data_IF_494790748881
#
_entry.id   IF_494790748881
#
_cell.length_a   1.000
_cell.length_b   1.000
_cell.length_c   1.000
_cell.angle_alpha   90.00
_cell.angle_beta   90.00
_cell.angle_gamma   90.00
#
_symmetry.space_group_name_H-M   'P 1'
#
loop_
_entity.id
_entity.type
_entity.pdbx_description
1 polymer ?
#
# COMPACT_ATOMS: atom_id res chain seq x y z
N UNK A 1 27.89 12.07 4.59
CA UNK A 1 27.12 12.74 5.66
C UNK A 1 26.32 13.50 4.88
N UNK A 2 26.66 14.50 4.06
CA UNK A 2 26.72 15.87 3.59
C UNK A 2 25.58 15.37 2.27
N UNK A 3 25.99 14.17 1.35
CA UNK A 3 25.53 13.63 -0.24
C UNK A 3 24.07 13.18 0.36
N UNK A 4 24.34 12.53 1.46
CA UNK A 4 22.75 11.69 1.97
C UNK A 4 22.12 12.21 1.91
N UNK A 5 21.82 13.42 2.11
CA UNK A 5 20.71 14.22 3.51
C UNK A 5 20.64 15.52 2.26
N UNK A 6 21.80 15.61 1.14
CA UNK A 6 21.24 15.94 -0.17
C UNK A 6 20.47 15.19 -1.39
N UNK A 7 20.58 14.12 -1.04
CA UNK A 7 19.83 12.95 -1.74
C UNK A 7 18.35 13.24 -1.45
N UNK A 8 18.07 13.13 -0.08
CA UNK A 8 17.27 12.97 0.27
C UNK A 8 16.13 14.57 0.42
N UNK A 9 16.94 15.36 0.44
CA UNK A 9 16.23 16.74 0.15
C UNK A 9 16.02 16.88 -1.49
N UNK A 10 16.43 15.74 -2.08
CA UNK A 10 16.58 16.12 -3.58
C UNK A 10 15.36 15.21 -3.85
N UNK A 11 14.75 14.17 -3.21
CA UNK A 11 13.54 12.98 -2.83
C UNK A 11 12.79 14.14 -3.04
N UNK A 12 12.55 14.94 -1.69
CA UNK A 12 11.45 15.28 -1.09
C UNK A 12 11.35 16.56 -2.24
N UNK A 13 11.90 17.31 -3.11
CA UNK A 13 12.09 18.12 -3.88
C UNK A 13 10.93 17.47 -5.03
N UNK A 14 11.90 16.21 -5.85
CA UNK A 14 10.99 15.61 -6.56
C UNK A 14 9.56 15.07 -6.44
N UNK A 15 9.20 14.72 -4.92
CA UNK A 15 7.55 14.31 -4.99
C UNK A 15 7.24 15.34 -4.53
N UNK A 16 7.51 16.82 -4.01
CA UNK A 16 6.44 17.93 -4.23
C UNK A 16 6.14 18.34 -5.70
N UNK A 17 7.24 18.34 -6.70
CA UNK A 17 6.78 18.50 -7.96
C UNK A 17 5.92 17.32 -8.70
N UNK A 18 5.50 16.31 -8.41
CA UNK A 18 5.08 15.41 -8.81
C UNK A 18 5.57 14.04 -9.50
N UNK A 19 7.11 13.93 -10.08
CA UNK A 19 7.89 13.37 -10.69
C UNK A 19 8.58 12.37 -9.51
N UNK A 20 7.52 11.36 -9.66
CA UNK A 20 7.77 10.17 -8.28
C UNK A 20 8.83 8.70 -9.04
N UNK A 21 9.08 9.05 -10.66
CA UNK A 21 10.09 8.14 -11.18
C UNK A 21 11.08 8.42 -10.78
N UNK A 22 11.71 10.09 -11.20
CA UNK A 22 13.15 10.99 -10.68
C UNK A 22 13.31 10.31 -9.08
N UNK A 23 12.24 10.30 -8.43
CA UNK A 23 12.19 10.57 -6.89
C UNK A 23 12.68 9.10 -6.56
N UNK A 24 12.57 8.21 -7.13
CA UNK A 24 13.15 6.81 -6.70
C UNK A 24 14.28 6.68 -7.38
N UNK A 25 14.41 6.79 -8.35
CA UNK A 25 15.77 6.95 -9.49
C UNK A 25 16.90 7.55 -8.26
N UNK A 26 16.69 8.41 -8.32
CA UNK A 26 17.61 9.49 -6.92
C UNK A 26 18.38 8.67 -5.88
N UNK A 27 17.23 7.81 -5.01
CA UNK A 27 17.75 6.73 -4.21
C UNK A 27 18.68 5.26 -4.27
N UNK A 28 18.68 4.98 -5.95
CA UNK A 28 19.17 3.92 -6.24
C UNK A 28 20.60 3.63 -5.34
N UNK A 29 21.31 4.38 -5.40
CA UNK A 29 22.52 4.24 -4.58
C UNK A 29 22.46 4.46 -2.92
N UNK A 30 21.16 4.13 -2.46
CA UNK A 30 20.85 3.99 -0.98
C UNK A 30 20.04 2.80 -0.65
N UNK A 31 20.87 2.05 -0.06
CA UNK A 31 20.11 0.78 0.35
C UNK A 31 19.11 1.19 1.47
N UNK A 32 18.14 1.45 1.42
CA UNK A 32 17.15 1.65 2.36
C UNK A 32 16.65 0.15 3.44
N UNK A 33 16.64 -0.84 2.52
CA UNK A 33 16.08 -1.94 3.53
C UNK A 33 17.92 -2.16 4.39
N UNK A 34 19.03 -1.88 4.60
CA UNK A 34 20.28 -2.41 5.40
C UNK A 34 20.17 -1.15 6.72
N UNK A 35 19.98 -1.42 7.52
CA UNK A 35 20.47 -0.99 8.63
C UNK A 35 21.92 -0.45 8.27
N UNK A 36 21.92 1.16 7.97
CA UNK A 36 22.90 1.44 7.61
C UNK A 36 23.39 2.79 8.93
N UNK A 37 24.71 2.72 9.31
CA UNK A 37 25.11 4.34 9.65
C UNK A 37 24.39 5.43 9.94
N UNK A 38 23.77 5.71 8.73
CA UNK A 38 23.20 7.00 7.85
C UNK A 38 21.74 6.70 8.44
N UNK A 39 21.03 5.89 8.75
CA UNK A 39 19.65 5.24 9.84
C UNK A 39 19.59 6.15 11.53
N UNK A 40 21.01 6.43 11.81
CA UNK A 40 21.05 7.24 13.05
C UNK A 40 20.13 7.95 13.62
N UNK A 41 19.66 8.85 11.89
CA UNK A 41 18.86 10.19 12.45
C UNK A 41 17.57 9.69 12.30
N UNK A 42 16.30 9.46 13.13
CA UNK A 42 14.85 9.01 12.76
C UNK A 42 14.39 9.94 12.25
N UNK A 43 14.54 10.98 12.81
CA UNK A 43 13.04 11.59 11.96
C UNK A 43 13.55 12.03 10.52
N UNK A 44 14.95 12.00 9.77
CA UNK A 44 15.59 11.78 8.48
C UNK A 44 14.64 10.46 7.99
N UNK A 45 14.92 9.00 8.39
CA UNK A 45 14.68 7.92 8.25
C UNK A 45 13.09 7.63 7.57
N UNK A 46 12.36 8.59 8.97
CA UNK A 46 10.62 8.48 9.37
C UNK A 46 10.44 9.64 7.47
N UNK A 47 10.78 10.87 7.62
CA UNK A 47 10.82 11.44 6.48
C UNK A 47 10.54 10.99 5.21
N UNK A 48 12.00 10.22 5.06
CA UNK A 48 12.01 9.67 3.49
C UNK A 48 11.41 8.63 3.55
N UNK A 49 11.11 7.44 4.50
CA UNK A 49 10.06 6.63 4.32
C UNK A 49 8.51 6.84 3.86
N UNK A 50 8.22 7.85 4.30
CA UNK A 50 6.96 8.85 3.86
C UNK A 50 6.97 9.27 2.35
N UNK A 51 7.95 10.21 2.16
CA UNK A 51 8.10 10.41 0.61
C UNK A 51 8.47 9.31 -0.39
N UNK A 52 8.96 8.18 -0.03
CA UNK A 52 9.28 6.85 -1.00
C UNK A 52 7.60 6.18 -0.51
N UNK A 53 7.32 5.90 -0.10
CA UNK A 53 5.53 5.04 0.37
C UNK A 53 5.40 6.00 -0.61
N UNK A 54 5.02 7.33 -0.38
CA UNK A 54 3.82 8.17 -1.10
C UNK A 54 3.98 8.20 -2.76
N UNK A 55 5.93 8.06 -3.12
CA UNK A 55 6.10 7.70 -4.43
C UNK A 55 5.79 6.48 -5.08
N UNK A 56 6.14 5.77 -3.79
CA UNK A 56 5.23 4.69 -4.67
C UNK A 56 3.86 4.06 -4.77
N UNK A 57 2.95 4.83 -3.97
CA UNK A 57 1.40 4.89 -3.98
C UNK A 57 1.63 5.53 -5.48
N UNK A 58 1.55 6.29 -5.72
CA UNK A 58 1.50 7.55 -7.07
C UNK A 58 1.81 6.66 -8.13
N UNK A 59 3.02 5.89 -7.93
CA UNK A 59 3.36 4.59 -9.32
C UNK A 59 2.35 3.47 -9.05
N UNK A 60 1.63 3.32 -8.34
CA UNK A 60 0.79 1.94 -8.65
C UNK A 60 1.48 0.97 -7.56
N UNK A 61 2.65 1.15 -7.05
CA UNK A 61 3.42 -0.23 -6.48
C UNK A 61 2.61 -0.13 -5.25
N UNK A 62 1.89 -0.28 -4.97
CA UNK A 62 0.77 -0.32 -3.45
C UNK A 62 1.79 -1.78 -2.64
N UNK A 63 1.76 -2.72 -3.13
CA UNK A 63 2.64 -3.41 -2.23
C UNK A 63 4.11 -3.46 -1.47
N UNK A 64 4.66 -2.60 -2.61
CA UNK A 64 6.15 -2.27 -2.02
C UNK A 64 6.02 -0.64 -1.11
N UNK A 65 4.77 0.28 -1.63
CA UNK A 65 4.42 1.37 -0.21
C UNK A 65 3.97 0.39 0.66
N UNK A 66 2.89 -0.33 1.21
CA UNK A 66 2.72 -1.51 2.03
C UNK A 66 4.04 -2.13 2.78
N UNK A 67 4.67 -2.27 2.36
CA UNK A 67 5.85 -2.58 2.79
C UNK A 67 6.86 -1.84 3.24
N UNK A 68 7.13 -0.81 2.52
CA UNK A 68 8.08 0.40 3.42
C UNK A 68 6.86 0.99 4.60
N UNK A 69 5.60 1.35 4.30
CA UNK A 69 4.38 1.77 5.19
C UNK A 69 4.65 0.85 6.60
N UNK A 70 4.54 -0.42 6.53
CA UNK A 70 4.85 -0.90 7.83
C UNK A 70 5.93 -0.96 8.18
N UNK A 71 6.98 -1.11 7.27
CA UNK A 71 8.60 -1.51 8.32
C UNK A 71 8.71 -0.15 9.14
N UNK A 72 8.22 0.84 8.70
CA UNK A 72 8.59 2.73 9.70
C UNK A 72 7.88 3.08 10.50
N UNK A 73 6.45 2.34 10.45
CA UNK A 73 5.61 2.13 11.53
C UNK A 73 6.02 1.52 12.68
N UNK A 74 6.29 0.50 12.53
CA UNK A 74 7.26 -1.15 13.41
C UNK A 74 8.05 0.36 13.73
N UNK A 75 9.40 0.57 13.13
CA UNK A 75 10.03 1.27 13.47
C UNK A 75 9.76 2.65 14.69
N UNK A 76 9.08 3.67 14.33
CA UNK A 76 8.33 4.00 15.28
C UNK A 76 7.55 4.12 16.24
N UNK A 77 6.97 2.57 16.62
CA UNK A 77 5.97 2.38 17.90
C UNK A 77 7.15 1.55 18.65
N UNK A 78 8.67 0.93 18.05
CA UNK A 78 9.89 0.98 18.98
C UNK A 78 10.29 1.68 19.42
N UNK A 79 10.82 2.91 18.81
CA UNK A 79 11.75 4.21 18.99
C UNK A 79 10.66 5.20 19.81
N UNK A 80 9.41 5.06 20.11
CA UNK A 80 8.83 6.40 20.63
C UNK A 80 8.86 6.93 21.99
N UNK A 81 9.44 6.12 22.87
CA UNK A 81 10.33 6.51 24.41
C UNK A 81 11.66 7.30 23.92
N UNK A 82 12.06 7.30 22.91
CA UNK A 82 13.51 7.74 22.74
C UNK A 82 13.14 9.28 22.33
N UNK A 83 11.86 9.43 21.67
CA UNK A 83 11.67 10.84 21.25
C UNK A 83 10.91 11.82 22.48
N UNK A 84 10.62 11.39 23.31
CA UNK A 84 9.83 12.15 24.46
C UNK A 84 10.86 13.20 24.73
N UNK A 85 11.88 13.11 24.53
CA UNK A 85 12.77 14.37 24.94
C UNK A 85 13.53 15.22 24.07
N UNK A 86 12.52 15.55 23.22
CA UNK A 86 12.66 16.24 22.12
C UNK A 86 11.37 16.69 21.71
N UNK A 87 10.76 18.18 22.24
CA UNK A 87 9.18 18.15 22.12
C UNK A 87 8.52 18.66 20.41
N UNK A 88 9.38 19.48 20.32
CA UNK A 88 8.63 20.05 18.60
C UNK A 88 9.09 19.45 17.73
N UNK A 89 10.13 18.65 17.52
CA UNK A 89 9.94 17.41 16.60
C UNK A 89 9.25 16.12 16.77
N UNK A 90 9.21 15.97 17.52
CA UNK A 90 7.89 14.80 17.65
C UNK A 90 6.53 15.25 17.54
N UNK A 91 6.07 16.50 17.25
CA UNK A 91 4.98 16.70 17.33
C UNK A 91 4.72 16.50 15.73
N UNK A 92 5.56 16.92 14.58
CA UNK A 92 5.88 16.61 13.07
C UNK A 92 5.97 15.75 12.97
N UNK A 93 6.59 14.27 13.50
CA UNK A 93 6.71 13.19 13.46
C UNK A 93 5.42 12.45 13.67
N UNK A 94 4.54 12.82 14.78
CA UNK A 94 3.46 11.93 15.17
C UNK A 94 2.35 12.55 13.67
N UNK A 95 2.28 13.95 13.26
CA UNK A 95 1.58 13.91 12.15
C UNK A 95 1.51 13.76 11.15
N UNK A 96 3.03 13.11 10.78
CA UNK A 96 3.30 12.18 9.44
C UNK A 96 2.91 11.09 10.01
N UNK A 97 3.07 10.67 11.13
CA UNK A 97 2.83 9.19 11.79
C UNK A 97 1.02 8.63 10.97
N UNK A 98 0.57 9.87 11.73
CA UNK A 98 -1.33 9.98 11.06
C UNK A 98 -1.85 9.73 9.64
N UNK A 99 -0.48 10.56 9.23
CA UNK A 99 -0.71 10.98 7.46
C UNK A 99 -0.41 9.36 6.74
N UNK A 100 0.94 9.02 7.39
CA UNK A 100 1.19 7.31 7.20
C UNK A 100 0.67 6.73 7.34
N UNK A 101 -0.33 6.25 8.41
CA UNK A 101 -1.64 5.76 8.56
C UNK A 101 -3.05 5.62 8.13
N UNK A 102 -3.33 6.55 7.19
CA UNK A 102 -4.30 7.10 6.62
C UNK A 102 -3.83 6.72 5.43
N UNK A 103 -3.03 6.71 4.37
CA UNK A 103 -2.06 6.87 3.59
C UNK A 103 -1.94 4.79 3.01
N UNK A 104 -1.45 4.34 4.55
CA UNK A 104 -1.70 2.58 4.67
C UNK A 104 -3.11 1.97 4.72
N UNK A 105 -4.00 2.91 4.95
CA UNK A 105 -5.36 2.44 4.93
C UNK A 105 -5.73 2.12 3.48
N UNK A 106 -5.58 4.17 3.26
CA UNK A 106 -5.91 3.67 1.71
C UNK A 106 -5.29 2.06 0.44
N UNK A 107 -3.69 2.27 0.83
CA UNK A 107 -3.10 1.10 0.32
C UNK A 107 -3.91 -0.82 0.47
N UNK A 108 -4.35 -0.64 1.45
CA UNK A 108 -4.92 -1.67 1.94
C UNK A 108 -6.20 -1.86 1.20
N UNK A 109 -7.44 -0.96 1.45
CA UNK A 109 -8.38 -1.11 0.90
C UNK A 109 -8.26 -1.25 -1.07
N UNK A 110 -7.20 -1.04 -1.98
CA UNK A 110 -6.92 -0.58 -3.16
C UNK A 110 -6.22 -2.27 -3.33
N UNK A 111 -5.49 -2.54 -2.45
CA UNK A 111 -4.76 -3.81 -2.22
C UNK A 111 -4.79 -4.70 -1.36
N UNK A 112 -5.26 -5.53 -0.82
CA UNK A 112 -5.62 -5.96 0.46
C UNK A 112 -4.44 -7.37 0.27
N UNK A 113 -3.83 -6.75 1.10
CA UNK A 113 -2.41 -7.31 1.88
C UNK A 113 -2.51 -7.69 3.13
N UNK A 114 -1.76 -8.86 3.88
CA UNK A 114 -1.91 -9.16 5.41
C UNK A 114 -0.39 -8.14 5.57
N UNK A 115 -1.03 -7.53 6.81
CA UNK A 115 -0.26 -6.84 7.87
C UNK A 115 -0.01 -6.95 8.76
N UNK A 116 1.34 -6.47 9.18
CA UNK A 116 1.55 -7.04 10.80
C UNK A 116 0.53 -7.15 12.01
N UNK A 117 -0.13 -8.29 12.68
CA UNK A 117 -1.10 -7.97 13.92
C UNK A 117 -1.01 -6.73 14.64
N UNK A 118 0.56 -5.81 14.85
CA UNK A 118 0.89 -4.65 15.79
C UNK A 118 -0.15 -3.84 14.99
N UNK A 119 0.00 -3.50 13.70
CA UNK A 119 -0.59 -2.81 12.88
C UNK A 119 -1.87 -2.34 13.11
N UNK A 120 -2.67 -3.70 12.41
CA UNK A 120 -3.78 -3.97 12.75
C UNK A 120 -4.37 -3.33 13.75
N UNK A 121 -3.87 -3.58 15.21
CA UNK A 121 -4.76 -2.98 16.27
C UNK A 121 -4.60 -1.97 16.00
N UNK A 122 -3.56 -1.05 15.99
CA UNK A 122 -3.61 0.63 16.09
C UNK A 122 -4.63 1.19 14.70
N UNK A 123 -5.05 0.20 13.84
CA UNK A 123 -5.70 0.96 12.81
C UNK A 123 -7.20 0.09 13.41
N UNK A 124 -7.49 -0.47 14.19
CA UNK A 124 -8.57 -0.70 14.90
C UNK A 124 -8.98 0.10 15.90
N UNK A 125 -7.66 0.92 16.82
CA UNK A 125 -7.80 1.43 17.71
C UNK A 125 -7.84 3.10 17.43
N UNK A 126 -8.18 3.39 16.45
CA UNK A 126 -8.13 4.74 16.05
C UNK A 126 -9.01 5.40 14.84
N UNK A 127 -10.60 4.41 14.68
CA UNK A 127 -11.45 4.51 14.23
C UNK A 127 -10.82 4.54 12.51
N UNK A 128 -9.64 4.26 11.96
CA UNK A 128 -9.45 4.15 10.41
C UNK A 128 -10.23 2.79 9.99
N UNK A 129 -10.83 2.00 10.66
CA UNK A 129 -11.97 0.89 10.44
C UNK A 129 -13.13 1.27 9.62
N UNK A 130 -13.32 2.31 10.58
CA UNK A 130 -14.93 3.23 10.05
C UNK A 130 -14.57 3.72 8.50
N UNK A 131 -13.39 4.08 8.57
CA UNK A 131 -12.92 4.97 7.30
C UNK A 131 -12.63 4.15 6.03
N UNK A 132 -11.84 2.36 6.17
CA UNK A 132 -11.66 1.41 5.50
C UNK A 132 -13.08 0.69 4.93
N UNK A 133 -14.14 1.08 5.64
CA UNK A 133 -15.31 0.53 5.64
C UNK A 133 -16.11 1.40 4.37
N UNK A 134 -16.57 2.64 4.79
CA UNK A 134 -16.62 3.53 4.32
C UNK A 134 -16.05 3.86 2.43
N UNK A 135 -14.76 3.34 2.44
CA UNK A 135 -13.89 3.18 1.11
C UNK A 135 -13.98 2.19 0.48
N UNK A 136 -14.86 0.94 1.25
CA UNK A 136 -14.65 -0.30 0.47
C UNK A 136 -16.35 -0.06 0.37
N UNK A 137 -17.22 0.35 0.35
CA UNK A 137 -18.36 0.71 0.16
C UNK A 137 -18.77 1.52 -1.24
N UNK A 138 -17.29 2.54 -1.30
CA UNK A 138 -17.16 3.22 -2.58
C UNK A 138 -17.79 4.34 -2.69
N UNK A 139 -17.33 5.04 -1.41
CA UNK A 139 -17.37 6.32 -1.11
C UNK A 139 -16.74 7.37 -1.55
N UNK A 140 -16.24 7.62 -2.78
CA UNK A 140 -15.36 8.66 -3.56
C UNK A 140 -15.09 9.97 -2.25
N UNK A 141 -15.68 10.60 -2.17
CA UNK A 141 -15.76 11.71 -1.14
C UNK A 141 -14.49 11.23 0.29
N UNK A 142 -14.58 10.20 0.60
CA UNK A 142 -13.41 9.42 1.57
C UNK A 142 -12.46 9.29 1.11
N UNK A 143 -12.21 8.76 0.17
CA UNK A 143 -11.65 8.62 -0.20
C UNK A 143 -10.60 10.28 -0.56
N UNK A 144 -10.92 11.04 -1.37
CA UNK A 144 -10.72 12.59 -1.41
C UNK A 144 -10.31 13.43 -0.25
N UNK A 145 -11.01 13.03 1.05
CA UNK A 145 -10.82 13.55 1.97
C UNK A 145 -9.56 12.77 2.67
N UNK A 146 -9.01 12.12 2.62
CA UNK A 146 -8.32 10.92 2.88
C UNK A 146 -6.97 11.31 2.33
N UNK A 147 -7.36 11.57 0.93
CA UNK A 147 -5.76 11.83 0.38
C UNK A 147 -5.38 13.14 0.54
N UNK A 148 -6.33 14.22 0.51
CA UNK A 148 -5.94 15.42 1.09
C UNK A 148 -5.38 15.68 2.10
N UNK A 149 -5.36 15.06 3.62
CA UNK A 149 -5.06 14.89 4.52
C UNK A 149 -3.70 14.88 5.03
N UNK A 150 -3.45 13.44 3.91
CA UNK A 150 -2.74 12.38 3.76
C UNK A 150 -1.20 13.22 2.73
N UNK A 151 -1.64 14.05 1.81
CA UNK A 151 -0.99 14.38 0.64
C UNK A 151 0.34 15.44 1.48
N UNK A 152 1.53 14.98 0.67
CA UNK A 152 2.61 16.12 1.11
C UNK A 152 2.17 18.01 0.02
N UNK A 153 2.54 18.62 0.69
CA UNK A 153 2.41 20.38 0.55
C UNK A 153 3.04 20.20 -1.26
N UNK A 154 2.29 19.99 -2.03
CA UNK A 154 2.81 19.99 -3.47
C UNK A 154 3.07 21.41 -3.92
N UNK A 155 4.42 21.32 -4.31
CA UNK A 155 4.48 22.95 -4.95
C UNK A 155 4.32 23.11 -6.45
N UNK A 156 4.18 24.49 -6.72
CA UNK A 156 3.60 24.54 -7.75
C UNK A 156 4.95 25.94 -8.43
N UNK A 157 5.37 25.46 -9.52
CA UNK A 157 5.98 26.38 -10.22
C UNK A 157 5.90 28.21 -10.83
N UNK A 158 4.51 28.14 -10.38
CA UNK A 158 3.66 30.06 -10.28
C UNK A 158 3.57 30.16 -9.04
N UNK A 159 3.87 31.29 -8.67
CA UNK A 159 4.18 32.13 -7.17
C UNK A 159 2.72 32.62 -6.75
N UNK A 160 1.36 31.97 -7.21
CA UNK A 160 0.38 32.25 -7.17
C UNK A 160 -0.13 31.49 -6.24
N UNK A 161 -0.57 31.71 -5.10
CA UNK A 161 -1.36 31.02 -3.93
C UNK A 161 -2.63 30.03 -4.54
N UNK A 162 -3.38 30.08 -5.85
CA UNK A 162 -4.15 29.31 -6.52
C UNK A 162 -3.56 28.44 -7.14
N UNK A 163 -2.33 28.46 -7.80
CA UNK A 163 -1.71 27.41 -8.74
C UNK A 163 -1.08 26.21 -7.29
N UNK A 164 -1.04 26.48 -6.18
CA UNK A 164 -0.59 25.45 -5.27
C UNK A 164 -1.82 24.57 -4.58
N UNK A 165 -2.88 24.70 -5.03
CA UNK A 165 -4.33 24.25 -4.43
C UNK A 165 -4.98 24.00 -5.75
N UNK A 166 -3.98 24.53 -7.20
CA UNK A 166 -4.27 23.68 -8.54
C UNK A 166 -3.53 22.26 -8.47
N UNK A 167 -2.29 22.50 -7.87
CA UNK A 167 -1.44 21.62 -7.96
C UNK A 167 -1.67 20.37 -7.55
N UNK A 168 -2.36 20.59 -6.02
CA UNK A 168 -2.86 19.06 -4.94
C UNK A 168 -3.98 18.62 -5.46
N UNK A 169 -4.84 19.76 -6.53
CA UNK A 169 -6.71 19.54 -7.32
C UNK A 169 -5.85 18.46 -8.39
N UNK A 170 -4.82 18.33 -9.00
CA UNK A 170 -4.51 17.87 -10.11
C UNK A 170 -4.15 16.19 -9.58
N UNK A 171 -3.52 16.51 -8.97
CA UNK A 171 -2.46 15.19 -8.08
C UNK A 171 -3.73 14.26 -7.37
N UNK A 172 -4.95 14.58 -6.95
CA UNK A 172 -6.29 14.71 -6.59
C UNK A 172 -6.89 13.74 -7.81
N UNK A 173 -6.72 14.33 -8.63
CA UNK A 173 -7.97 14.27 -9.90
C UNK A 173 -7.44 13.04 -10.51
N UNK A 174 -5.90 12.80 -10.71
CA UNK A 174 -5.37 11.54 -10.69
C UNK A 174 -4.90 10.18 -10.06
N UNK A 175 -4.98 10.11 -8.87
CA UNK A 175 -5.42 9.20 -8.02
C UNK A 175 -6.82 9.22 -7.88
N UNK A 176 -7.85 9.89 -8.19
CA UNK A 176 -9.12 9.41 -8.03
C UNK A 176 -9.64 8.74 -9.37
N UNK A 177 -8.95 8.97 -10.32
CA UNK A 177 -9.20 8.40 -11.56
C UNK A 177 -8.74 6.99 -11.81
N UNK A 178 -7.75 6.66 -11.02
CA UNK A 178 -7.30 5.25 -10.73
C UNK A 178 -8.23 4.72 -9.68
N UNK A 179 -8.78 5.25 -8.43
CA UNK A 179 -10.03 4.68 -7.37
C UNK A 179 -11.09 4.40 -8.14
N UNK A 180 -11.47 5.06 -8.91
CA UNK A 180 -12.97 5.31 -9.90
C UNK A 180 -12.87 3.79 -10.77
N UNK A 181 -12.13 3.70 -11.31
CA UNK A 181 -11.43 2.33 -11.89
C UNK A 181 -11.42 1.06 -11.39
N UNK A 182 -10.79 0.93 -9.75
CA UNK A 182 -11.03 0.21 -9.16
C UNK A 182 -12.43 0.35 -7.87
N UNK A 183 -13.31 0.80 -8.50
CA UNK A 183 -14.68 0.59 -7.44
C UNK A 183 -14.99 -0.64 -7.38
N UNK A 184 -15.23 -1.50 -8.67
CA UNK A 184 -15.70 -2.51 -8.65
C UNK A 184 -15.18 -4.03 -8.10
N UNK A 185 -13.74 -3.71 -7.56
CA UNK A 185 -12.89 -4.76 -7.55
C UNK A 185 -13.06 -5.48 -6.41
N UNK A 186 -13.70 -4.30 -5.24
CA UNK A 186 -14.07 -5.02 -3.92
C UNK A 186 -15.08 -6.16 -4.15
N UNK A 187 -15.96 -5.75 -4.79
CA UNK A 187 -17.70 -6.79 -4.72
C UNK A 187 -17.37 -7.67 -5.52
N UNK A 188 -16.39 -7.57 -6.56
CA UNK A 188 -15.51 -8.67 -7.21
C UNK A 188 -15.29 -10.16 -6.24
N UNK A 189 -14.15 -9.23 -5.80
CA UNK A 189 -13.47 -10.44 -4.99
C UNK A 189 -13.94 -10.83 -3.96
N UNK A 190 -15.22 -10.05 -3.38
CA UNK A 190 -16.20 -10.87 -2.37
C UNK A 190 -16.46 -11.84 -2.94
N UNK A 191 -17.00 -11.72 -3.94
CA UNK A 191 -17.95 -12.79 -4.57
C UNK A 191 -17.38 -13.64 -4.94
N UNK A 192 -16.01 -13.35 -5.95
CA UNK A 192 -14.93 -14.96 -5.96
C UNK A 192 -14.60 -15.52 -4.82
N UNK A 193 -14.33 -15.07 -3.54
CA UNK A 193 -13.72 -15.30 -2.26
C UNK A 193 -14.90 -16.62 -1.68
N UNK A 194 -15.78 -16.81 -1.93
CA UNK A 194 -16.95 -17.41 -1.56
C UNK A 194 -17.26 -18.81 -2.62
N UNK A 195 -16.99 -18.79 -4.05
CA UNK A 195 -17.02 -19.62 -4.50
C UNK A 195 -15.58 -20.02 -5.16
N UNK A 196 -15.45 -21.67 -5.78
CA UNK A 196 -14.64 -22.77 -6.52
C UNK A 196 -14.51 -22.50 -7.83
N UNK A 197 -15.92 -22.80 -8.16
CA UNK A 197 -16.35 -21.76 -9.66
C UNK A 197 -17.87 -21.30 -9.75
N UNK A 198 -17.62 -20.43 -10.59
CA UNK A 198 -18.92 -19.52 -10.37
C UNK A 198 -19.14 -19.37 -12.42
N UNK A 199 -20.05 -19.53 -12.56
CA UNK A 199 -20.44 -19.20 -14.17
C UNK A 199 -20.39 -17.92 -14.33
N UNK A 200 -19.98 -17.46 -15.18
CA UNK A 200 -20.06 -16.19 -15.96
C UNK A 200 -22.01 -15.35 -15.28
N UNK A 201 -22.71 -15.86 -15.97
CA UNK A 201 -24.23 -15.18 -16.02
C UNK A 201 -24.44 -15.06 -14.98
N UNK A 202 -23.89 -15.93 -13.51
CA UNK A 202 -24.66 -15.57 -11.92
C UNK A 202 -23.75 -14.67 -11.75
N UNK A 203 -22.68 -14.52 -11.90
CA UNK A 203 -21.96 -13.10 -11.35
C UNK A 203 -22.60 -12.37 -12.17
N UNK A 204 -22.71 -11.78 -13.44
CA UNK A 204 -23.59 -10.99 -14.10
C UNK A 204 -25.05 -10.56 -13.24
N UNK A 205 -25.74 -11.70 -12.77
CA UNK A 205 -26.85 -11.57 -12.27
C UNK A 205 -26.70 -10.97 -10.42
N UNK A 206 -25.58 -11.58 -10.21
CA UNK A 206 -25.01 -10.93 -8.82
C UNK A 206 -24.15 -9.42 -9.06
N UNK A 207 -23.84 -9.51 -10.00
CA UNK A 207 -23.10 -7.60 -10.15
C UNK A 207 -24.79 -6.32 -10.11
N UNK A 208 -25.16 -7.12 -10.80
CA UNK A 208 -26.92 -6.45 -11.28
C UNK A 208 -27.81 -6.21 -10.00
N UNK A 209 -27.83 -7.28 -9.47
CA UNK A 209 -28.71 -7.25 -7.70
C UNK A 209 -27.41 -6.29 -7.01
N UNK A 210 -26.08 -6.16 -6.82
CA UNK A 210 -25.31 -5.20 -6.13
C UNK A 210 -25.70 -4.01 -6.84
N UNK A 211 -26.07 -3.58 -8.05
CA UNK A 211 -26.04 -1.87 -8.74
C UNK A 211 -27.64 -1.37 -9.15
N UNK A 212 -28.47 -1.82 -7.43
CA UNK A 212 -29.58 -1.56 -7.65
C UNK A 212 -29.69 0.29 -7.62
N UNK A 213 -30.14 0.27 -8.84
CA UNK A 213 -30.23 2.06 -9.40
C UNK A 213 -29.70 3.17 -10.30
N UNK A 214 -28.90 2.01 -11.12
CA UNK A 214 -28.58 2.68 -12.41
C UNK A 214 -28.56 1.97 -13.71
N UNK A 215 -29.13 0.82 -13.73
CA UNK A 215 -28.74 0.40 -15.30
C UNK A 215 -30.42 -0.22 -15.26
N UNK A 216 -31.36 0.46 -15.99
CA UNK A 216 -33.09 0.78 -16.72
C UNK A 216 -31.84 0.53 -18.18
N UNK A 217 -31.51 -0.47 -18.87
CA UNK A 217 -31.84 -0.77 -20.72
C UNK A 217 -30.55 -1.41 -21.28
N UNK A 218 -29.56 -1.97 -20.89
CA UNK A 218 -28.35 -2.73 -21.38
C UNK A 218 -29.12 -3.94 -21.76
N UNK A 219 -28.93 -4.69 -22.96
CA UNK A 219 -28.89 -6.32 -23.67
C UNK A 219 -27.89 -7.05 -22.80
N UNK A 220 -28.15 -8.27 -22.23
CA UNK A 220 -27.44 -9.21 -21.42
C UNK A 220 -26.09 -9.58 -22.38
N UNK A 221 -25.94 -9.27 -23.46
CA UNK A 221 -24.88 -9.56 -24.05
C UNK A 221 -23.79 -8.97 -23.48
N UNK A 222 -23.89 -7.15 -23.88
CA UNK A 222 -23.41 -6.43 -23.38
C UNK A 222 -22.68 -6.40 -21.79
N UNK A 223 -23.59 -6.79 -21.15
CA UNK A 223 -23.38 -6.89 -19.68
C UNK A 223 -21.99 -7.74 -18.99
N UNK A 224 -22.17 -9.11 -20.13
CA UNK A 224 -21.00 -10.30 -20.10
C UNK A 224 -19.77 -9.58 -20.39
N UNK A 225 -19.74 -8.65 -21.85
CA UNK A 225 -18.04 -8.25 -21.83
C UNK A 225 -17.99 -7.25 -20.91
N UNK A 226 -18.55 -6.11 -20.33
CA UNK A 226 -18.36 -5.27 -19.53
C UNK A 226 -17.48 -6.03 -18.50
N UNK A 227 -18.44 -7.21 -17.68
CA UNK A 227 -17.51 -7.66 -17.24
C UNK A 227 -16.55 -8.24 -17.02
N UNK A 228 -16.20 -9.24 -18.18
CA UNK A 228 -14.81 -9.54 -18.84
C UNK A 228 -13.93 -8.34 -18.90
N UNK A 229 -14.27 -7.62 -19.18
CA UNK A 229 -13.15 -6.30 -19.01
C UNK A 229 -13.08 -5.90 -17.27
N UNK A 230 -13.97 -5.99 -16.77
CA UNK A 230 -13.70 -5.78 -15.18
C UNK A 230 -13.30 -7.19 -14.89
N UNK A 231 -13.04 -8.15 -14.98
CA UNK A 231 -12.40 -9.45 -14.63
C UNK A 231 -10.77 -9.26 -15.49
N UNK A 232 -10.29 -8.84 -16.39
CA UNK A 232 -8.90 -8.73 -16.92
C UNK A 232 -8.57 -7.58 -16.34
N UNK A 233 -9.44 -6.51 -16.11
CA UNK A 233 -8.83 -5.07 -15.23
C UNK A 233 -8.27 -5.61 -13.61
N UNK A 234 -9.48 -6.41 -13.26
CA UNK A 234 -8.92 -7.32 -11.77
C UNK A 234 -7.33 -8.13 -11.72
N UNK A 235 -7.27 -8.84 -12.84
CA UNK A 235 -6.21 -9.63 -13.00
C UNK A 235 -4.94 -8.40 -13.66
N UNK A 236 -5.34 -7.42 -13.99
CA UNK A 236 -3.89 -6.53 -14.47
C UNK A 236 -3.37 -6.01 -13.09
N UNK A 237 -4.43 -5.51 -12.38
CA UNK A 237 -4.68 -4.60 -11.55
C UNK A 237 -3.54 -5.39 -10.12
N UNK A 238 -4.35 -6.80 -9.76
CA UNK A 238 -3.54 -7.37 -8.61
C UNK A 238 -2.35 -8.17 -9.23
N UNK A 239 -1.62 -8.04 -10.42
CA UNK A 239 -0.38 -8.13 -10.66
C UNK A 239 0.21 -6.48 -10.49
N UNK A 240 1.32 -6.97 -9.15
CA UNK A 240 2.12 -5.63 -9.07
C UNK A 240 3.39 -5.65 -9.18
N UNK A 241 4.43 -4.72 -9.99
CA UNK A 241 5.72 -5.15 -9.88
C UNK A 241 5.81 -4.71 -8.07
N UNK A 242 6.87 -6.08 -7.72
CA UNK A 242 7.46 -6.04 -6.27
C UNK A 242 8.87 -5.86 -6.29
N UNK A 243 9.37 -5.22 -5.27
CA UNK A 243 10.78 -5.22 -5.00
C UNK A 243 11.47 -6.33 -4.35
N UNK A 244 12.45 -7.36 -5.07
CA UNK A 244 12.80 -8.47 -4.82
C UNK A 244 14.14 -8.08 -4.05
N UNK A 245 15.18 -7.65 -4.90
CA UNK A 245 16.50 -7.45 -4.02
C UNK A 245 17.00 -7.10 -5.87
N UNK A 246 18.01 -5.75 -5.12
CA UNK A 246 18.61 -4.83 -5.87
C UNK A 246 18.86 -3.45 -5.35
N UNK A 247 20.14 -2.32 -5.88
CA UNK A 247 20.26 -1.16 -5.29
C UNK A 247 19.23 -0.54 -5.92
N UNK A 248 18.77 -0.81 -7.11
CA UNK A 248 17.97 0.32 -7.31
C UNK A 248 15.99 -0.19 -7.33
N UNK A 249 15.69 0.77 -6.23
CA UNK A 249 14.15 0.67 -5.84
C UNK A 249 13.07 0.69 -7.30
N UNK A 250 13.80 0.47 -8.39
CA UNK A 250 12.64 0.86 -9.42
C UNK A 250 12.52 -0.83 -10.13
N UNK A 251 13.92 -1.33 -9.39
CA UNK A 251 13.84 -3.20 -10.50
C UNK A 251 12.54 -3.90 -9.15
N UNK A 252 12.05 -4.87 -10.59
CA UNK A 252 10.96 -5.54 -9.64
C UNK A 252 10.26 -6.65 -10.56
N UNK A 253 10.04 -7.70 -10.16
CA UNK A 253 9.06 -9.03 -10.93
C UNK A 253 7.70 -8.94 -10.65
N UNK A 254 6.96 -8.90 -11.46
CA UNK A 254 5.88 -9.05 -11.49
C UNK A 254 5.09 -10.26 -10.54
N UNK A 255 4.79 -9.80 -9.43
CA UNK A 255 4.02 -10.89 -8.62
C UNK A 255 2.65 -10.48 -8.23
N UNK A 256 1.88 -11.58 -8.30
CA UNK A 256 0.35 -11.86 -8.20
C UNK A 256 0.47 -11.49 -6.51
N UNK A 257 -0.06 -10.33 -6.45
CA UNK A 257 -0.08 -10.31 -4.65
C UNK A 257 -1.89 -10.50 -3.79
N UNK A 258 -2.81 -11.35 -4.79
CA UNK A 258 -3.76 -11.86 -4.52
C UNK A 258 -3.70 -13.26 -3.80
N UNK A 259 -4.58 -13.44 -2.73
CA UNK A 259 -4.63 -14.82 -2.13
C UNK A 259 -5.52 -15.14 -3.34
N UNK A 260 -5.67 -14.70 -4.07
CA UNK A 260 -7.20 -15.42 -5.50
C UNK A 260 -6.30 -15.21 -6.52
N UNK A 261 -6.58 -16.50 -7.46
CA UNK A 261 -5.89 -16.65 -8.43
C UNK A 261 -6.97 -16.82 -9.22
N UNK A 262 -7.09 -16.91 -10.76
CA UNK A 262 -8.73 -17.31 -11.38
C UNK A 262 -8.46 -17.68 -12.74
N UNK A 263 -8.92 -18.15 -13.83
CA UNK A 263 -8.86 -18.56 -15.13
C UNK A 263 -10.72 -18.63 -15.57
N UNK A 264 -10.95 -18.38 -16.70
CA UNK A 264 -11.86 -18.70 -17.52
C UNK A 264 -11.73 -19.65 -18.17
N UNK A 265 -12.40 -20.43 -18.52
CA UNK A 265 -12.75 -21.90 -19.12
C UNK A 265 -13.96 -21.60 -19.41
N UNK A 266 -14.17 -21.29 -20.59
CA UNK A 266 -15.58 -20.93 -22.02
C UNK A 266 -16.29 -19.98 -20.77
N UNK A 267 -17.52 -20.23 -20.29
CA UNK A 267 -18.44 -19.56 -19.45
C UNK A 267 -18.05 -19.95 -18.09
N UNK A 268 -17.35 -20.62 -17.92
CA UNK A 268 -16.31 -20.71 -16.11
C UNK A 268 -15.01 -20.09 -15.54
N UNK A 269 -15.65 -19.68 -13.95
CA UNK A 269 -14.48 -19.15 -14.02
C UNK A 269 -14.51 -20.03 -12.49
N UNK A 270 -13.21 -20.63 -12.76
CA UNK A 270 -12.32 -21.49 -11.63
C UNK A 270 -11.32 -20.47 -11.04
N UNK A 271 -11.61 -20.56 -9.60
CA UNK A 271 -10.57 -19.86 -8.74
C UNK A 271 -9.79 -20.97 -8.49
N UNK A 272 -9.02 -20.45 -7.76
CA UNK A 272 -7.82 -21.14 -7.26
C UNK A 272 -7.18 -20.24 -5.84
N UNK A 273 -7.74 -20.72 -4.91
CA UNK A 273 -6.68 -20.06 -3.61
C UNK A 273 -5.47 -20.43 -3.77
N UNK A 274 -4.49 -19.31 -3.84
CA UNK A 274 -3.38 -18.94 -3.99
C UNK A 274 -2.62 -19.03 -2.16
N UNK A 275 -3.49 -18.80 -1.62
CA UNK A 275 -2.78 -19.21 -0.11
C UNK A 275 -2.37 -19.76 0.04
N UNK A 276 -0.52 -19.25 0.13
CA UNK A 276 0.65 -19.94 0.02
C UNK A 276 0.44 -20.34 2.49
N UNK A 277 0.10 -21.27 2.48
CA UNK A 277 -0.12 -22.13 3.95
C UNK A 277 1.10 -21.22 4.73
N UNK A 278 1.10 -20.55 6.02
CA UNK A 278 2.24 -19.88 6.20
C UNK A 278 2.91 -21.36 6.87
N UNK A 279 4.22 -21.10 6.40
CA UNK A 279 5.34 -21.90 6.60
C UNK A 279 5.31 -22.16 8.36
N UNK A 280 4.97 -22.97 8.73
CA UNK A 280 5.22 -22.52 10.16
C UNK A 280 6.18 -23.59 10.12
N UNK A 281 6.37 -24.73 9.88
CA UNK A 281 7.61 -25.24 9.73
C UNK A 281 8.71 -24.79 9.42
N UNK A 282 9.07 -23.64 8.29
CA UNK A 282 10.04 -23.13 8.47
C UNK A 282 10.03 -21.86 9.73
N UNK A 283 9.60 -21.38 10.05
CA UNK A 283 9.01 -20.68 10.59
C UNK A 283 9.61 -21.15 12.30
N UNK A 284 9.25 -22.59 12.48
CA UNK A 284 9.18 -23.20 13.78
C UNK A 284 10.67 -23.83 14.01
N UNK A 285 11.17 -24.44 13.06
CA UNK A 285 12.39 -24.68 12.85
C UNK A 285 13.56 -23.58 12.87
N UNK A 286 13.59 -22.54 12.23
CA UNK A 286 14.14 -21.02 12.36
C UNK A 286 14.31 -20.74 14.28
N UNK A 287 13.02 -21.05 14.80
CA UNK A 287 12.79 -20.49 16.44
C UNK A 287 13.65 -21.73 17.05
N UNK A 288 13.42 -22.97 16.91
CA UNK A 288 14.26 -23.99 17.50
C UNK A 288 15.54 -23.94 17.12
N UNK A 289 15.97 -23.55 15.93
CA UNK A 289 17.70 -23.02 15.98
C UNK A 289 17.90 -22.20 16.29
N UNK A 290 17.20 -20.90 16.67
CA UNK A 290 17.58 -20.11 17.59
C UNK A 290 17.30 -20.13 19.02
N UNK A 291 16.73 -20.91 19.25
CA UNK A 291 16.50 -21.35 20.56
C UNK A 291 17.47 -22.39 21.06
N UNK A 292 18.53 -23.39 20.12
CA UNK A 292 19.57 -24.05 20.67
C UNK A 292 20.58 -23.33 20.80
N UNK A 293 20.60 -22.26 19.50
CA UNK A 293 21.96 -21.15 19.84
C UNK A 293 22.29 -20.40 21.26
N UNK A 294 20.86 -20.17 21.38
CA UNK A 294 20.96 -19.45 22.85
C UNK A 294 20.92 -19.92 24.14
N UNK A 295 20.49 -21.53 23.92
CA UNK A 295 20.94 -23.13 24.92
C UNK A 295 22.27 -23.21 24.79
N UNK A 296 22.90 -23.10 23.81
CA UNK A 296 24.27 -23.19 23.36
C UNK A 296 25.23 -22.02 24.15
N UNK A 297 24.90 -20.41 24.07
CA UNK A 297 25.81 -19.61 24.45
C UNK A 297 25.37 -19.88 26.25
N UNK A 298 24.60 -20.14 26.37
CA UNK A 298 24.06 -20.11 27.70
C UNK A 298 24.68 -21.61 28.60
N UNK A 299 25.01 -22.19 28.08
CA UNK A 299 25.62 -23.25 28.62
C UNK A 299 27.55 -23.19 28.54
N UNK A 300 28.02 -21.77 27.53
CA UNK A 300 28.75 -21.04 27.58
C UNK A 300 29.21 -20.55 28.74
N UNK A 301 27.82 -19.68 29.16
CA UNK A 301 28.12 -19.13 30.13
C UNK A 301 28.08 -19.65 31.50
N UNK A 302 29.01 -20.79 31.28
CA UNK A 302 29.59 -21.59 33.14
C UNK A 302 29.96 -19.93 34.02
N UNK A 303 28.90 -19.93 34.99
CA UNK A 303 29.96 -19.37 36.32
C UNK A 303 30.24 -20.15 37.21
#
# INVERSE_FOLDING_TARGET
>A
MLGYYSMIGLLRLHSLFGDYYLAIKVLENIDMHKKNAYSSVPACHISTAYYVGFAYMMMRRYSDAIRTFSSILLYIQRTKQLFQTRTYQNDQINKQTDQMYTLLAMCLVLHPQCVDESIQQVLREKNYTDRMFKMQYGDLQEFENCFQLACPKFLSMDPAEDSVKEAVKYQTSVFMAEVKQQKMLPTIRSYLKLYTTLPINKLVTFMAQGQQGQHEGNEPTDDKENLTKHLLCFKHKMKNIVWNKGASGLDGYFHSGSELDFYIDRDMIHIADTKVAHRYGDFFIRKVLKFEELNRKLKAIKV
#
